data_IF_480826019244
#
_entry.id   IF_480826019244
#
_cell.length_a   1.000
_cell.length_b   1.000
_cell.length_c   1.000
_cell.angle_alpha   90.00
_cell.angle_beta   90.00
_cell.angle_gamma   90.00
#
_symmetry.space_group_name_H-M   'P 1'
#
loop_
_entity.id
_entity.type
_entity.pdbx_description
1 polymer ?
#
# COMPACT_ATOMS: atom_id res chain seq x y z
N UNK A 1 22.68 -12.85 11.99
CA UNK A 1 22.59 -10.91 11.80
C UNK A 1 23.52 -10.75 11.36
N UNK A 2 24.13 -9.14 10.38
CA UNK A 2 25.61 -8.83 10.40
C UNK A 2 26.20 -8.04 11.36
N UNK A 3 27.69 -7.82 11.40
CA UNK A 3 27.92 -7.06 12.18
C UNK A 3 27.63 -5.23 12.00
N UNK A 4 27.86 -5.51 10.65
CA UNK A 4 27.37 -3.97 10.10
C UNK A 4 25.97 -3.75 10.76
N UNK A 5 24.83 -4.25 11.45
CA UNK A 5 23.65 -4.42 11.97
C UNK A 5 23.76 -3.74 12.92
N UNK A 6 24.65 -4.20 14.01
CA UNK A 6 25.16 -4.29 15.42
C UNK A 6 25.65 -2.46 15.17
N UNK A 7 26.98 -2.11 14.53
CA UNK A 7 27.29 -1.30 14.62
C UNK A 7 26.46 -0.14 14.15
N UNK A 8 25.59 0.03 13.56
CA UNK A 8 24.59 0.71 13.03
C UNK A 8 23.48 0.93 14.21
N UNK A 9 23.26 -0.12 15.09
CA UNK A 9 22.55 0.22 15.95
C UNK A 9 22.97 0.59 17.48
N UNK A 10 24.12 0.33 17.24
CA UNK A 10 25.04 1.58 18.55
C UNK A 10 25.18 2.85 18.56
N UNK A 11 25.68 2.95 16.88
CA UNK A 11 25.73 4.17 16.27
C UNK A 11 24.80 4.93 16.46
N UNK A 12 23.41 4.88 16.68
CA UNK A 12 22.43 5.25 16.74
C UNK A 12 21.80 5.50 18.11
N UNK A 13 22.25 4.76 19.24
CA UNK A 13 21.51 4.48 20.65
C UNK A 13 20.58 3.87 20.35
N UNK A 14 20.72 3.00 19.81
CA UNK A 14 19.48 1.67 19.87
C UNK A 14 20.15 0.41 19.91
N UNK A 15 19.20 -0.38 20.96
CA UNK A 15 19.62 -1.89 20.59
C UNK A 15 19.09 -2.06 19.36
N UNK A 16 19.19 -3.77 19.13
CA UNK A 16 19.28 -4.17 17.56
C UNK A 16 17.52 -4.72 17.45
N UNK A 17 17.13 -5.27 18.36
CA UNK A 17 15.20 -5.07 18.09
C UNK A 17 14.85 -3.91 18.27
N UNK A 18 15.00 -2.80 18.81
CA UNK A 18 14.70 -1.45 18.20
C UNK A 18 15.21 -1.03 16.90
N UNK A 19 16.09 -1.32 16.24
CA UNK A 19 16.99 -0.68 15.35
C UNK A 19 15.60 -1.54 14.18
N UNK A 20 15.44 -2.67 14.12
CA UNK A 20 14.71 -3.53 13.51
C UNK A 20 13.28 -3.33 13.93
N UNK A 21 12.83 -3.30 14.25
CA UNK A 21 11.49 -2.85 14.44
C UNK A 21 11.03 -1.02 14.06
N UNK A 22 11.74 0.02 13.83
CA UNK A 22 11.89 0.80 13.24
C UNK A 22 12.34 0.39 11.89
N UNK A 23 13.14 -0.04 11.22
CA UNK A 23 13.47 -0.34 10.11
C UNK A 23 12.15 -1.15 9.54
N UNK A 24 11.37 -2.03 10.07
CA UNK A 24 10.31 -3.16 9.27
C UNK A 24 9.22 -1.65 9.48
N UNK A 25 9.29 -0.75 10.22
CA UNK A 25 7.95 -0.06 10.55
C UNK A 25 7.52 0.81 9.66
N UNK A 26 9.51 1.42 9.09
CA UNK A 26 9.62 2.37 7.78
C UNK A 26 9.19 1.67 6.70
N UNK A 27 9.88 0.25 6.31
CA UNK A 27 9.90 -0.56 5.37
C UNK A 27 7.99 -1.06 4.76
N UNK A 28 7.53 -1.18 5.70
CA UNK A 28 6.02 -0.98 5.52
C UNK A 28 5.33 0.03 5.18
N UNK A 29 5.69 1.00 5.78
CA UNK A 29 5.11 2.51 5.29
C UNK A 29 5.51 2.78 3.88
N UNK A 30 6.72 2.59 3.44
CA UNK A 30 7.24 2.94 1.84
C UNK A 30 6.00 1.29 0.88
N UNK A 31 5.94 0.56 1.32
CA UNK A 31 5.07 -0.37 0.62
C UNK A 31 3.72 -0.05 0.51
N UNK A 32 3.44 0.85 1.85
CA UNK A 32 1.57 0.79 1.80
C UNK A 32 2.06 2.17 1.05
N UNK A 33 2.69 2.87 0.80
CA UNK A 33 2.95 4.60 0.08
C UNK A 33 2.58 4.27 -1.41
N UNK A 34 3.68 2.48 -1.50
CA UNK A 34 3.97 2.20 -3.10
C UNK A 34 2.32 1.72 -3.31
N UNK A 35 1.66 1.30 -2.47
CA UNK A 35 0.22 0.17 -2.77
C UNK A 35 -0.72 1.63 -3.35
N UNK A 36 -0.83 2.85 -2.49
CA UNK A 36 -2.10 3.89 -2.79
C UNK A 36 -1.56 4.70 -3.46
N UNK A 37 -0.12 4.67 -3.84
CA UNK A 37 -0.04 5.37 -5.27
C UNK A 37 -0.71 4.77 -6.49
N UNK A 38 -0.26 2.94 -6.44
CA UNK A 38 -0.86 2.73 -7.58
C UNK A 38 -2.29 2.69 -7.46
N UNK A 39 -3.02 2.80 -6.06
CA UNK A 39 -4.56 2.76 -6.28
C UNK A 39 -5.21 3.77 -6.93
N UNK A 40 -4.38 5.17 -6.39
CA UNK A 40 -5.20 6.45 -6.92
C UNK A 40 -4.75 7.18 -8.14
N UNK A 41 -3.66 6.58 -8.96
CA UNK A 41 -3.12 6.14 -10.00
C UNK A 41 -4.32 5.88 -11.00
N UNK A 42 -5.07 4.42 -10.35
CA UNK A 42 -5.76 3.45 -11.45
C UNK A 42 -7.01 4.49 -10.97
N UNK A 43 -7.29 4.44 -10.05
CA UNK A 43 -8.75 5.59 -10.33
C UNK A 43 -8.72 6.00 -10.77
N UNK A 44 -7.80 7.58 -10.83
CA UNK A 44 -7.69 8.40 -11.21
C UNK A 44 -7.88 8.72 -12.80
N UNK A 45 -7.50 7.37 -13.30
CA UNK A 45 -7.35 7.23 -15.24
C UNK A 45 -9.12 7.39 -15.07
N UNK A 46 -10.09 6.68 -14.39
CA UNK A 46 -11.59 7.12 -14.85
C UNK A 46 -11.98 8.22 -13.86
N UNK A 47 -11.05 9.33 -13.38
CA UNK A 47 -11.90 10.27 -12.45
C UNK A 47 -12.90 9.94 -11.39
N UNK A 48 -12.59 8.82 -10.70
CA UNK A 48 -13.35 8.20 -9.38
C UNK A 48 -12.29 8.16 -8.34
N UNK A 49 -12.39 8.02 -7.14
CA UNK A 49 -12.07 8.06 -5.89
C UNK A 49 -11.97 6.93 -5.33
N UNK A 50 -13.09 5.61 -5.47
CA UNK A 50 -13.59 4.83 -4.61
C UNK A 50 -13.66 3.93 -5.67
N UNK A 51 -13.43 2.70 -5.45
CA UNK A 51 -13.63 1.30 -6.04
C UNK A 51 -14.98 1.46 -5.98
N UNK A 52 -16.30 1.77 -5.27
CA UNK A 52 -17.41 2.25 -5.66
C UNK A 52 -17.88 2.92 -6.67
N UNK A 53 -17.13 4.16 -6.67
CA UNK A 53 -17.56 5.47 -7.94
C UNK A 53 -17.06 4.77 -9.16
N UNK A 54 -15.92 3.97 -8.75
CA UNK A 54 -15.58 3.09 -10.36
C UNK A 54 -16.90 1.95 -11.14
N UNK A 55 -17.23 0.99 -9.96
CA UNK A 55 -18.25 0.48 -10.28
C UNK A 55 -19.25 0.72 -10.97
N UNK A 56 -20.36 2.27 -10.31
CA UNK A 56 -21.58 2.75 -10.80
C UNK A 56 -21.29 3.33 -11.90
N UNK A 57 -19.67 3.93 -12.04
CA UNK A 57 -19.43 4.54 -13.68
C UNK A 57 -19.29 3.37 -14.73
N UNK A 58 -19.49 2.07 -14.19
CA UNK A 58 -19.00 1.27 -15.22
C UNK A 58 -20.54 0.54 -16.04
N UNK A 59 -21.58 0.26 -14.15
CA UNK A 59 -23.00 -0.07 -14.48
C UNK A 59 -23.83 0.86 -15.11
N UNK A 60 -23.28 2.17 -15.15
CA UNK A 60 -23.96 3.50 -15.45
C UNK A 60 -23.62 3.13 -16.95
N UNK A 61 -22.79 2.43 -17.92
CA UNK A 61 -21.92 2.93 -18.97
C UNK A 61 -21.56 4.28 -19.54
N UNK A 62 -20.97 4.66 -18.38
CA UNK A 62 -20.42 6.02 -18.17
C UNK A 62 -18.58 5.93 -18.78
N UNK A 63 -18.10 4.51 -18.49
CA UNK A 63 -17.24 4.79 -18.87
C UNK A 63 -16.71 3.09 -19.68
N UNK A 64 -15.87 2.35 -20.73
CA UNK A 64 -15.82 1.38 -21.71
C UNK A 64 -15.62 -0.01 -20.30
N UNK A 65 -16.35 -1.18 -20.98
CA UNK A 65 -16.44 -2.04 -19.32
C UNK A 65 -15.17 -2.76 -19.51
N UNK A 66 -14.17 -2.87 -20.95
CA UNK A 66 -13.06 -3.24 -20.84
C UNK A 66 -12.20 -1.65 -21.35
N UNK A 67 -11.11 -1.80 -20.53
CA UNK A 67 -10.60 -2.50 -19.19
C UNK A 67 -11.17 -2.37 -17.98
N UNK A 68 -12.18 -1.31 -17.77
CA UNK A 68 -12.75 -0.94 -16.66
C UNK A 68 -12.96 -1.97 -15.67
N UNK A 69 -13.62 -2.94 -16.07
CA UNK A 69 -13.65 -4.43 -15.32
C UNK A 69 -12.64 -4.65 -14.65
N UNK A 70 -11.93 -5.11 -15.37
CA UNK A 70 -10.49 -5.83 -14.65
C UNK A 70 -9.15 -4.86 -13.87
N UNK A 71 -9.39 -3.33 -14.24
CA UNK A 71 -9.11 -2.19 -13.77
C UNK A 71 -9.75 -1.95 -11.85
N UNK A 72 -11.34 -2.78 -12.35
CA UNK A 72 -11.91 -2.36 -11.02
C UNK A 72 -11.41 -3.44 -9.77
N UNK A 73 -10.76 -5.07 -10.53
CA UNK A 73 -10.52 -5.98 -9.90
C UNK A 73 -8.85 -5.58 -9.30
N UNK A 74 -8.02 -4.98 -10.35
CA UNK A 74 -6.68 -4.66 -9.35
C UNK A 74 -7.40 -3.59 -8.74
N UNK A 75 -8.24 -2.95 -7.93
CA UNK A 75 -8.52 -1.86 -7.58
C UNK A 75 -8.74 -2.16 -6.41
N UNK A 76 -10.01 -3.51 -6.31
CA UNK A 76 -9.92 -3.96 -4.86
C UNK A 76 -8.90 -4.61 -4.27
N UNK A 77 -7.99 -5.33 -5.12
CA UNK A 77 -7.00 -6.00 -4.53
C UNK A 77 -6.06 -5.32 -3.76
N UNK A 78 -5.68 -3.69 -4.51
CA UNK A 78 -5.04 -2.95 -3.84
C UNK A 78 -5.66 -2.18 -2.86
N UNK A 79 -6.86 -2.34 -2.36
CA UNK A 79 -7.28 -2.03 -1.15
C UNK A 79 -7.32 -2.95 -0.32
N UNK A 80 -7.08 -4.48 -0.25
CA UNK A 80 -7.07 -5.28 0.47
C UNK A 80 -5.92 -5.91 0.99
N UNK A 81 -4.98 -5.48 0.22
CA UNK A 81 -2.89 -5.16 0.33
C UNK A 81 -2.95 -3.68 1.19
N UNK A 82 -3.79 -2.42 0.96
CA UNK A 82 -3.76 -1.64 2.07
C UNK A 82 -4.01 -2.35 3.56
N UNK A 83 -5.33 -2.69 3.71
CA UNK A 83 -5.76 -3.41 4.77
C UNK A 83 -4.62 -4.13 5.39
N UNK A 84 -4.00 -5.12 4.96
CA UNK A 84 -3.33 -5.92 5.31
C UNK A 84 -1.92 -5.35 6.05
N UNK A 85 -1.49 -4.51 5.22
CA UNK A 85 -0.47 -3.74 5.78
C UNK A 85 -0.36 -2.75 6.58
N UNK A 86 -2.03 -1.89 6.69
CA UNK A 86 -2.19 -0.75 7.96
C UNK A 86 -2.09 -2.47 9.46
N UNK A 87 -3.12 -3.49 8.90
CA UNK A 87 -3.07 -4.43 10.24
C UNK A 87 -1.32 -5.15 10.53
N UNK A 88 -0.37 -5.10 9.89
CA UNK A 88 1.46 -5.03 10.30
C UNK A 88 1.22 -4.10 10.97
N UNK A 89 1.54 -2.60 10.52
CA UNK A 89 1.87 -1.38 11.02
C UNK A 89 1.25 -1.28 12.89
N UNK A 90 -0.10 -1.91 12.73
CA UNK A 90 -0.93 -1.90 14.01
C UNK A 90 -0.56 -2.57 15.26
N UNK A 91 0.18 -3.56 14.64
CA UNK A 91 0.31 -5.03 15.61
C UNK A 91 2.33 -4.60 15.41
N UNK A 92 3.24 -3.78 15.13
CA UNK A 92 4.42 -3.83 15.16
C UNK A 92 4.77 -2.93 16.63
#
# INVERSE_FOLDING_TARGET
>A
MSVATLELAQSMGLSEPELMQRALAVFLQEQRRAVLQTRLELLARYGTKTVDELADKIEEALVPEHPAWEDLIVAENLDARLEELDAYLRNL
#
